data_IF_408407677059
#
_entry.id   IF_408407677059
#
_cell.length_a   1.000
_cell.length_b   1.000
_cell.length_c   1.000
_cell.angle_alpha   90.00
_cell.angle_beta   90.00
_cell.angle_gamma   90.00
#
_symmetry.space_group_name_H-M   'P 1'
#
loop_
_entity.id
_entity.type
_entity.pdbx_description
1 polymer ?
#
# COMPACT_ATOMS: atom_id res chain seq x y z
N UNK A 1 -4.86 -7.39 35.42
CA UNK A 1 -5.07 -7.05 33.93
C UNK A 1 -4.29 -6.61 32.95
N UNK A 2 -3.85 -7.09 32.61
CA UNK A 2 -3.02 -6.20 31.97
C UNK A 2 -3.07 -6.09 30.48
N UNK A 3 -3.40 -4.59 30.56
CA UNK A 3 -3.98 -3.80 29.33
C UNK A 3 -2.92 -3.82 28.21
N UNK A 4 -3.45 -4.47 27.00
CA UNK A 4 -3.22 -4.54 26.18
C UNK A 4 -3.38 -3.44 25.10
N UNK A 5 -2.07 -2.96 25.25
CA UNK A 5 -1.32 -2.06 24.16
C UNK A 5 -1.64 -2.32 22.79
N UNK A 6 -2.73 -1.66 22.42
CA UNK A 6 -3.16 -2.02 21.30
C UNK A 6 -1.83 -1.35 20.18
N UNK A 7 -1.20 -2.23 19.69
CA UNK A 7 -0.18 -1.41 19.14
C UNK A 7 -0.50 -0.65 17.80
N UNK A 8 -0.43 0.61 18.24
CA UNK A 8 -0.75 1.45 16.95
C UNK A 8 -0.15 0.97 16.10
N UNK A 9 -1.23 1.23 14.28
CA UNK A 9 -1.03 0.98 13.52
C UNK A 9 -0.15 1.50 12.64
N UNK A 10 1.53 1.18 13.28
CA UNK A 10 2.79 1.62 12.57
C UNK A 10 2.94 2.47 11.31
N UNK A 11 3.26 3.66 10.95
CA UNK A 11 2.34 4.24 9.59
C UNK A 11 2.86 3.69 8.12
N UNK A 12 3.65 2.84 8.08
CA UNK A 12 3.40 1.67 7.23
C UNK A 12 1.66 1.06 6.71
N UNK A 13 1.69 0.92 8.02
CA UNK A 13 0.18 0.21 7.74
C UNK A 13 -1.09 1.12 7.71
N UNK A 14 -0.72 2.04 8.10
CA UNK A 14 -1.67 3.19 8.38
C UNK A 14 -2.36 3.32 6.39
N UNK A 15 -3.53 3.51 6.69
CA UNK A 15 -3.91 3.56 5.72
C UNK A 15 -3.74 4.87 4.59
N UNK A 16 -3.62 5.36 3.40
CA UNK A 16 -3.63 6.63 3.12
C UNK A 16 -4.53 6.85 1.54
N UNK A 17 -5.15 7.90 1.54
CA UNK A 17 -6.11 8.06 0.57
C UNK A 17 -4.94 8.52 -0.18
N UNK A 18 -5.37 7.55 -1.73
CA UNK A 18 -4.92 7.88 -3.23
C UNK A 18 -5.20 8.79 -3.75
N UNK A 19 -4.40 9.43 -4.80
CA UNK A 19 -4.57 10.45 -5.72
C UNK A 19 -5.09 9.61 -6.99
N UNK A 20 -6.35 10.12 -7.90
CA UNK A 20 -7.43 10.13 -8.60
C UNK A 20 -6.95 8.73 -9.83
N UNK A 21 -5.37 9.01 -10.21
CA UNK A 21 -4.34 8.44 -10.95
C UNK A 21 -4.11 7.13 -10.62
N UNK A 22 -4.19 7.10 -9.24
CA UNK A 22 -3.27 5.65 -8.72
C UNK A 22 -4.74 5.07 -7.94
N UNK A 23 -5.51 5.60 -7.63
CA UNK A 23 -6.72 4.87 -7.44
C UNK A 23 -7.07 3.93 -8.42
N UNK A 24 -7.72 4.96 -9.68
CA UNK A 24 -7.79 4.50 -11.07
C UNK A 24 -7.12 3.02 -11.50
N UNK A 25 -5.96 3.42 -11.12
CA UNK A 25 -4.70 2.02 -11.37
C UNK A 25 -4.80 1.24 -10.44
N UNK A 26 -4.81 1.75 -9.11
CA UNK A 26 -4.64 0.47 -8.35
C UNK A 26 -6.26 -0.19 -7.92
N UNK A 27 -7.49 0.44 -8.44
CA UNK A 27 -8.78 0.35 -8.10
C UNK A 27 -9.34 0.12 -6.43
N UNK A 28 -8.43 1.28 -5.80
CA UNK A 28 -9.12 1.22 -4.58
C UNK A 28 -8.88 2.95 -4.29
N UNK A 29 -9.59 3.21 -3.05
CA UNK A 29 -9.42 4.87 -2.79
C UNK A 29 -8.44 5.18 -1.56
N UNK A 30 -8.08 3.84 -1.00
CA UNK A 30 -7.73 4.05 0.35
C UNK A 30 -6.54 3.00 0.54
N UNK A 31 -5.48 2.97 0.47
CA UNK A 31 -4.50 1.78 0.64
C UNK A 31 -4.00 1.93 1.71
N UNK A 32 -2.92 0.97 2.84
CA UNK A 32 -1.93 0.76 3.06
C UNK A 32 -0.79 1.34 2.52
N UNK A 33 0.66 1.56 3.26
CA UNK A 33 1.59 1.93 2.28
C UNK A 33 1.98 0.71 1.71
N UNK A 34 2.16 -0.25 2.66
CA UNK A 34 2.81 -2.19 1.91
C UNK A 34 2.04 -2.59 0.99
N UNK A 35 0.37 -1.93 0.78
CA UNK A 35 -0.15 -2.84 -0.25
C UNK A 35 0.07 -2.08 -1.22
N UNK A 36 -0.23 -0.60 -1.40
CA UNK A 36 0.43 0.28 -2.36
C UNK A 36 1.63 -0.43 -3.16
N UNK A 37 3.06 -0.41 -2.44
CA UNK A 37 4.25 -0.87 -3.04
C UNK A 37 4.13 -2.42 -3.80
N UNK A 38 3.31 -3.15 -2.82
CA UNK A 38 3.31 -4.68 -3.25
C UNK A 38 2.59 -4.76 -4.78
N UNK A 39 1.60 -3.86 -4.58
CA UNK A 39 0.91 -3.56 -5.98
C UNK A 39 1.82 -3.02 -7.19
N UNK A 40 2.62 -2.02 -6.71
CA UNK A 40 3.11 -1.66 -8.06
C UNK A 40 4.47 -2.40 -8.36
N UNK A 41 5.13 -3.02 -7.56
CA UNK A 41 5.87 -4.18 -7.79
C UNK A 41 5.52 -5.46 -8.42
N UNK A 42 4.49 -6.11 -8.37
CA UNK A 42 3.55 -6.83 -9.17
C UNK A 42 3.52 -6.10 -10.50
N UNK A 43 3.20 -4.91 -10.50
CA UNK A 43 3.07 -4.44 -11.93
C UNK A 43 4.15 -4.34 -12.77
N UNK A 44 5.15 -3.81 -11.93
CA UNK A 44 7.04 -3.23 -12.78
C UNK A 44 7.20 -5.07 -12.80
N UNK A 45 7.08 -6.03 -12.35
CA UNK A 45 7.46 -7.26 -12.61
C UNK A 45 6.56 -7.80 -13.71
N UNK A 46 5.38 -8.24 -13.92
CA UNK A 46 4.51 -8.27 -14.79
C UNK A 46 4.57 -7.60 -15.98
N UNK A 47 5.13 -6.38 -16.26
CA UNK A 47 5.47 -5.74 -17.60
C UNK A 47 7.06 -5.42 -17.27
N UNK A 48 7.62 -6.30 -17.01
CA UNK A 48 8.70 -6.57 -17.37
C UNK A 48 9.56 -4.93 -17.31
N UNK A 49 9.33 -4.02 -16.68
CA UNK A 49 9.77 -2.75 -16.20
C UNK A 49 10.42 -2.63 -15.36
N UNK A 50 11.21 -3.32 -15.14
CA UNK A 50 12.48 -3.15 -13.98
C UNK A 50 13.50 -3.23 -15.20
N UNK A 51 14.39 -1.97 -14.70
CA UNK A 51 15.53 -1.73 -15.68
C UNK A 51 17.23 -2.89 -14.76
N UNK A 52 18.18 -3.09 -15.59
CA UNK A 52 19.25 -3.45 -14.69
C UNK A 52 19.99 -2.56 -13.87
#
# INVERSE_FOLDING_TARGET
MEELKMAEAKGLSKPVKLKKELAEFLGATELPRTEITKKLWDYIKANKLQTK
#
